data_IF_205834090990
#
_entry.id   IF_205834090990
#
_cell.length_a   1.000
_cell.length_b   1.000
_cell.length_c   1.000
_cell.angle_alpha   90.00
_cell.angle_beta   90.00
_cell.angle_gamma   90.00
#
_symmetry.space_group_name_H-M   'P 1'
#
loop_
_entity.id
_entity.type
_entity.pdbx_description
1 polymer ?
#
# COMPACT_ATOMS: atom_id res chain seq x y z
N UNK A 1 27.04 -11.42 -36.61
CA UNK A 1 26.44 -11.32 -34.83
C UNK A 1 25.37 -11.32 -34.49
N UNK A 2 25.13 -11.60 -33.62
CA UNK A 2 23.38 -11.86 -32.69
C UNK A 2 23.36 -11.13 -32.19
N UNK A 3 22.94 -10.11 -32.78
CA UNK A 3 22.03 -8.90 -32.25
C UNK A 3 20.78 -8.70 -32.61
N UNK A 4 20.19 -8.54 -31.22
CA UNK A 4 18.81 -8.08 -31.15
C UNK A 4 18.41 -7.10 -30.53
N UNK A 5 17.92 -6.30 -31.00
CA UNK A 5 17.51 -4.50 -30.95
C UNK A 5 16.14 -5.24 -30.20
N UNK A 6 15.76 -4.51 -29.17
CA UNK A 6 14.98 -3.92 -28.32
C UNK A 6 14.47 -3.21 -28.23
N UNK A 7 13.10 -2.77 -28.73
CA UNK A 7 12.32 -1.54 -28.47
C UNK A 7 11.05 -1.14 -27.97
N UNK A 8 10.26 -0.21 -27.68
CA UNK A 8 9.07 -0.34 -27.30
C UNK A 8 8.43 0.59 -27.97
N UNK A 9 7.00 -0.35 -28.73
CA UNK A 9 6.31 0.51 -29.55
C UNK A 9 4.95 0.89 -29.37
N UNK A 10 4.49 1.72 -29.89
CA UNK A 10 3.02 2.25 -29.88
C UNK A 10 2.94 3.66 -28.37
N UNK A 11 4.32 3.92 -28.34
CA UNK A 11 4.43 4.82 -27.51
C UNK A 11 4.06 6.26 -27.99
N UNK A 12 3.67 7.29 -27.30
CA UNK A 12 2.96 8.39 -27.55
C UNK A 12 1.47 8.73 -27.62
N UNK A 13 0.60 9.51 -27.86
CA UNK A 13 -0.53 10.04 -27.94
C UNK A 13 -1.49 9.11 -27.03
N UNK A 14 -0.76 9.75 -25.68
CA UNK A 14 -1.86 9.07 -24.52
C UNK A 14 -1.17 7.99 -23.90
N UNK A 15 -0.49 6.80 -24.91
CA UNK A 15 -0.26 5.25 -24.34
C UNK A 15 1.13 5.28 -23.53
N UNK A 16 1.49 6.77 -23.13
CA UNK A 16 2.59 6.65 -22.32
C UNK A 16 3.92 6.68 -23.04
N UNK A 17 5.21 6.20 -22.29
CA UNK A 17 6.26 6.00 -22.49
C UNK A 17 7.06 5.41 -21.91
N UNK A 18 8.35 4.58 -21.72
CA UNK A 18 9.59 3.96 -21.13
C UNK A 18 10.42 3.83 -21.94
N UNK A 19 11.73 3.78 -21.21
CA UNK A 19 13.14 3.85 -21.61
C UNK A 19 13.45 2.08 -21.36
N UNK A 20 14.49 1.38 -21.95
CA UNK A 20 15.03 0.69 -21.78
C UNK A 20 16.23 0.76 -21.46
N UNK A 21 17.02 0.58 -20.29
CA UNK A 21 18.82 0.79 -19.80
C UNK A 21 18.28 2.44 -20.17
N UNK A 22 17.85 3.70 -20.06
CA UNK A 22 17.63 4.62 -20.16
C UNK A 22 17.84 5.17 -21.44
N UNK A 23 17.71 4.26 -22.62
CA UNK A 23 17.48 3.99 -23.84
C UNK A 23 16.10 3.97 -24.42
N UNK A 24 15.78 4.65 -25.84
CA UNK A 24 14.63 4.27 -26.34
C UNK A 24 14.59 2.59 -27.00
N UNK A 25 15.90 2.19 -27.23
CA UNK A 25 16.18 0.85 -27.47
C UNK A 25 17.38 0.21 -26.79
N UNK A 26 17.38 -1.08 -27.00
CA UNK A 26 18.70 -1.89 -26.45
C UNK A 26 19.02 -2.92 -27.29
N UNK A 27 20.56 -3.45 -27.44
CA UNK A 27 21.14 -4.05 -27.89
C UNK A 27 21.49 -5.13 -27.35
N UNK A 28 20.78 -6.70 -27.73
CA UNK A 28 21.52 -7.88 -27.12
C UNK A 28 21.77 -8.84 -27.27
N UNK A 29 22.92 -9.59 -27.67
CA UNK A 29 23.28 -10.68 -28.17
C UNK A 29 23.59 -11.99 -26.66
N UNK A 30 23.29 -12.02 -25.62
CA UNK A 30 23.38 -12.99 -24.94
C UNK A 30 22.27 -12.70 -23.86
N UNK A 31 21.91 -13.21 -22.85
CA UNK A 31 20.76 -13.58 -21.96
C UNK A 31 21.34 -12.18 -20.66
N UNK A 32 20.43 -11.26 -20.92
CA UNK A 32 20.60 -9.86 -20.17
C UNK A 32 19.04 -9.49 -19.58
N UNK A 33 19.33 -8.77 -18.71
CA UNK A 33 18.22 -8.43 -18.25
C UNK A 33 18.35 -6.70 -18.17
N UNK A 34 17.04 -6.81 -18.55
CA UNK A 34 17.04 -5.25 -19.15
C UNK A 34 15.84 -4.13 -18.09
N UNK A 35 16.29 -2.51 -17.86
CA UNK A 35 16.04 -2.32 -16.63
C UNK A 35 14.66 -1.32 -17.40
N UNK A 36 13.45 -1.33 -17.05
CA UNK A 36 12.24 -0.77 -18.23
C UNK A 36 12.12 0.20 -16.79
N UNK A 37 11.90 1.55 -16.83
CA UNK A 37 11.77 2.48 -16.53
C UNK A 37 10.73 3.61 -17.47
N UNK A 38 9.68 3.76 -16.65
CA UNK A 38 8.50 4.33 -17.24
C UNK A 38 9.00 5.98 -17.23
N UNK A 39 8.68 6.66 -18.29
CA UNK A 39 8.80 8.41 -18.12
C UNK A 39 7.68 8.91 -18.47
N UNK A 40 6.69 9.03 -19.61
CA UNK A 40 5.56 8.92 -19.69
C UNK A 40 4.71 8.37 -19.39
N UNK A 41 3.67 8.74 -18.15
CA UNK A 41 2.24 7.65 -17.66
C UNK A 41 1.16 7.49 -18.92
N UNK A 42 0.81 6.84 -19.22
CA UNK A 42 -0.58 6.38 -19.89
C UNK A 42 -2.08 7.05 -19.59
N UNK A 43 -2.64 7.89 -20.24
CA UNK A 43 -3.51 8.38 -19.99
C UNK A 43 -4.88 7.30 -19.39
N UNK A 44 -5.67 7.96 -18.87
CA UNK A 44 -7.00 7.13 -19.03
C UNK A 44 -7.42 6.84 -20.05
N UNK A 45 -8.18 5.70 -20.38
CA UNK A 45 -8.50 5.19 -21.44
C UNK A 45 -7.81 4.53 -22.49
N UNK A 46 -6.28 4.57 -22.43
CA UNK A 46 -5.54 4.19 -23.11
C UNK A 46 -4.50 2.76 -23.10
N UNK A 47 -4.99 2.41 -21.82
CA UNK A 47 -4.50 1.13 -21.61
C UNK A 47 -3.68 0.05 -22.78
N UNK A 48 -2.53 -0.91 -22.15
CA UNK A 48 -2.53 -1.95 -22.65
C UNK A 48 -1.88 -1.56 -24.51
N UNK A 49 -1.92 -0.76 -24.80
CA UNK A 49 -1.37 -0.01 -25.93
C UNK A 49 0.39 -0.15 -26.66
N UNK A 50 0.97 -0.18 -25.06
CA UNK A 50 2.10 -0.32 -25.32
C UNK A 50 3.15 -1.70 -25.50
N UNK A 51 3.83 -1.89 -26.40
CA UNK A 51 4.99 -3.12 -26.28
C UNK A 51 5.92 -3.49 -26.58
N UNK A 52 6.98 -4.26 -25.76
CA UNK A 52 8.08 -4.51 -26.16
C UNK A 52 8.18 -5.20 -27.66
N UNK A 53 9.54 -4.93 -28.25
CA UNK A 53 9.43 -5.79 -29.56
C UNK A 53 10.81 -6.23 -29.65
N UNK A 54 11.29 -7.48 -30.55
CA UNK A 54 12.22 -7.64 -30.61
C UNK A 54 12.57 -8.00 -32.32
N UNK A 55 13.40 -7.38 -32.75
CA UNK A 55 13.90 -7.16 -34.03
C UNK A 55 15.35 -7.66 -34.17
N UNK A 56 15.20 -8.70 -35.42
CA UNK A 56 16.62 -9.45 -35.41
C UNK A 56 17.29 -9.20 -36.87
N UNK A 57 18.09 -8.67 -37.59
CA UNK A 57 18.58 -8.19 -38.75
C UNK A 57 17.07 -8.00 -39.20
N UNK A 58 16.42 -6.77 -38.81
CA UNK A 58 15.49 -5.49 -39.24
C UNK A 58 14.16 -6.58 -39.29
N UNK A 59 13.81 -7.89 -38.76
CA UNK A 59 12.68 -8.75 -39.26
C UNK A 59 12.55 -8.85 -37.54
N UNK A 60 10.90 -8.48 -37.22
CA UNK A 60 10.45 -9.11 -35.69
C UNK A 60 10.28 -10.19 -35.56
N UNK A 61 11.16 -10.89 -34.80
CA UNK A 61 11.21 -12.47 -34.08
C UNK A 61 10.30 -12.34 -33.03
N UNK A 62 9.99 -11.69 -32.09
CA UNK A 62 9.16 -11.71 -30.81
C UNK A 62 8.69 -10.51 -30.49
N UNK A 63 7.35 -10.32 -29.42
CA UNK A 63 6.45 -8.99 -29.09
C UNK A 63 5.95 -9.71 -27.82
N UNK A 64 6.36 -8.99 -26.76
CA UNK A 64 5.34 -9.20 -25.59
C UNK A 64 3.90 -9.23 -25.69
N UNK A 65 3.30 -9.76 -24.41
CA UNK A 65 1.67 -8.99 -24.19
C UNK A 65 1.86 -7.08 -24.41
N UNK A 66 0.86 -7.09 -24.64
CA UNK A 66 0.44 -5.20 -24.35
C UNK A 66 0.40 -5.38 -22.91
N UNK A 67 1.14 -3.61 -22.59
CA UNK A 67 0.84 -3.22 -20.92
C UNK A 67 1.02 -1.65 -21.08
N UNK A 68 1.06 -1.20 -19.91
CA UNK A 68 0.83 0.07 -19.40
C UNK A 68 1.75 0.82 -18.53
N UNK A 69 1.72 1.86 -18.71
CA UNK A 69 2.88 2.72 -17.56
C UNK A 69 2.23 3.83 -16.65
N UNK A 70 1.70 3.50 -15.45
CA UNK A 70 1.59 4.08 -13.93
C UNK A 70 2.56 4.30 -13.14
N UNK A 71 2.09 5.60 -12.46
CA UNK A 71 2.89 5.47 -11.22
C UNK A 71 1.77 4.90 -10.20
N UNK A 72 2.32 4.09 -8.97
CA UNK A 72 1.44 3.07 -7.90
C UNK A 72 1.68 3.96 -6.94
N UNK A 73 1.11 3.90 -5.77
CA UNK A 73 1.43 3.88 -4.28
C UNK A 73 2.22 2.90 -3.56
N UNK A 74 2.88 2.95 -2.63
CA UNK A 74 3.93 2.30 -2.08
C UNK A 74 4.11 2.85 -0.72
N UNK A 75 4.97 2.27 -0.41
CA UNK A 75 5.68 2.72 1.05
C UNK A 75 5.02 3.69 2.07
N UNK A 76 4.00 3.04 2.82
CA UNK A 76 3.19 3.51 3.76
C UNK A 76 3.88 3.50 5.21
N UNK A 77 3.76 5.14 5.92
CA UNK A 77 4.41 5.29 7.03
C UNK A 77 3.76 5.64 7.58
N UNK A 78 3.54 5.41 9.21
CA UNK A 78 2.55 5.65 9.80
C UNK A 78 3.59 6.48 11.07
N UNK A 79 3.36 7.68 11.52
CA UNK A 79 3.79 8.91 12.66
C UNK A 79 2.66 8.76 13.70
N UNK A 80 2.76 9.04 15.28
CA UNK A 80 2.24 9.35 16.24
C UNK A 80 1.47 10.89 15.69
N UNK A 81 0.37 10.84 16.11
CA UNK A 81 -0.54 12.21 15.97
C UNK A 81 -0.91 12.67 17.29
N UNK A 82 -2.03 11.45 17.99
CA UNK A 82 -2.54 12.29 19.50
C UNK A 82 -3.03 11.21 20.29
N UNK A 83 -3.27 11.32 21.47
CA UNK A 83 -4.10 10.19 22.04
C UNK A 83 -5.61 10.41 21.88
N UNK A 84 -6.33 9.26 21.94
CA UNK A 84 -7.89 9.02 21.81
C UNK A 84 -7.61 9.36 23.49
N UNK A 85 -8.97 10.72 23.78
CA UNK A 85 -9.46 10.93 25.39
C UNK A 85 -10.72 10.96 24.97
N UNK A 86 -11.72 11.15 26.82
CA UNK A 86 -12.93 10.85 26.66
C UNK A 86 -13.38 9.90 26.97
N UNK A 87 -14.37 9.13 26.37
CA UNK A 87 -15.55 8.05 26.46
C UNK A 87 -14.58 6.95 25.96
N UNK A 88 -13.47 7.38 25.06
CA UNK A 88 -12.67 6.17 24.66
C UNK A 88 -11.14 6.08 25.10
N UNK A 89 -10.35 5.49 24.46
CA UNK A 89 -8.64 5.35 24.98
C UNK A 89 -8.50 4.58 23.58
N UNK A 90 -6.74 5.07 23.45
CA UNK A 90 -6.23 4.83 21.99
C UNK A 90 -5.34 5.55 21.27
N UNK A 91 -4.84 6.00 20.32
CA UNK A 91 -4.43 6.65 19.41
C UNK A 91 -4.64 7.15 17.99
N UNK A 92 -4.75 8.16 17.44
CA UNK A 92 -4.58 8.64 16.17
C UNK A 92 -3.33 8.77 15.94
N UNK A 93 -3.03 8.46 14.53
CA UNK A 93 -1.71 8.09 13.74
C UNK A 93 -1.77 8.87 12.68
N UNK A 94 -0.53 9.51 12.36
CA UNK A 94 -0.66 10.02 10.44
C UNK A 94 0.05 9.13 9.99
N UNK A 95 -0.99 8.84 8.64
CA UNK A 95 -0.74 7.87 7.55
C UNK A 95 0.24 8.88 6.36
N UNK A 96 0.83 8.18 5.86
CA UNK A 96 1.57 8.70 4.19
C UNK A 96 1.43 7.43 3.46
N UNK A 97 1.68 7.61 2.29
CA UNK A 97 1.93 7.15 0.78
C UNK A 97 2.80 7.19 0.46
N UNK A 98 3.87 7.28 -0.08
CA UNK A 98 4.80 7.79 -1.25
C UNK A 98 4.10 7.09 -2.48
N UNK A 99 4.48 7.73 -3.76
CA UNK A 99 4.29 7.57 -5.11
C UNK A 99 5.42 6.87 -5.75
N UNK A 100 6.02 5.82 -6.47
CA UNK A 100 7.43 4.63 -6.89
C UNK A 100 7.70 6.06 -8.06
N UNK A 101 6.97 7.04 -8.53
CA UNK A 101 7.88 8.12 -9.57
C UNK A 101 8.72 9.03 -8.43
N UNK A 102 8.17 9.17 -6.84
CA UNK A 102 8.81 9.90 -5.69
C UNK A 102 8.51 11.33 -5.84
N UNK A 103 6.79 11.24 -6.93
CA UNK A 103 6.06 12.36 -7.04
C UNK A 103 4.78 12.16 -6.76
N UNK A 104 4.43 12.92 -5.88
CA UNK A 104 3.03 12.38 -5.13
C UNK A 104 1.95 12.40 -6.25
N UNK A 105 1.87 13.71 -6.70
CA UNK A 105 0.81 14.15 -7.92
C UNK A 105 0.81 13.56 -9.05
N UNK A 106 1.94 12.50 -9.53
CA UNK A 106 1.81 11.63 -10.13
C UNK A 106 0.38 9.87 -10.07
N UNK A 107 0.20 10.02 -8.75
CA UNK A 107 -0.55 9.14 -8.34
C UNK A 107 -2.56 9.96 -8.68
N UNK A 108 -2.61 10.88 -9.25
CA UNK A 108 -4.35 11.40 -9.49
C UNK A 108 -5.04 10.74 -9.91
N UNK A 109 -4.24 9.24 -10.72
CA UNK A 109 -5.45 8.94 -11.13
C UNK A 109 -5.62 6.88 -10.74
N UNK A 110 -4.96 7.16 -9.55
CA UNK A 110 -5.33 6.33 -8.27
C UNK A 110 -5.89 6.44 -7.21
N UNK A 111 -5.95 5.74 -6.59
CA UNK A 111 -6.67 5.25 -5.06
C UNK A 111 -6.12 4.49 -4.50
N UNK A 112 -6.74 4.41 -3.34
CA UNK A 112 -5.98 3.47 -2.08
C UNK A 112 -7.35 3.20 -1.02
N UNK A 113 -7.69 1.80 -0.60
CA UNK A 113 -8.51 1.64 0.66
C UNK A 113 -7.13 0.59 1.57
N UNK A 114 -8.19 1.00 2.80
CA UNK A 114 -7.28 0.12 3.83
C UNK A 114 -7.93 -1.18 4.14
N UNK A 115 -7.34 -2.33 4.37
CA UNK A 115 -8.34 -3.58 4.10
C UNK A 115 -7.40 -3.95 5.80
N UNK A 116 -8.43 -4.19 6.65
CA UNK A 116 -8.17 -4.51 8.15
C UNK A 116 -8.91 -6.00 8.11
N UNK A 117 -7.55 -6.59 8.67
CA UNK A 117 -8.45 -8.11 9.20
C UNK A 117 -7.90 -8.29 10.68
N UNK A 118 -9.21 -7.95 11.93
CA UNK A 118 -9.27 -8.47 13.12
C UNK A 118 -9.18 -10.06 13.74
N UNK A 119 -8.12 -10.27 14.25
CA UNK A 119 -8.17 -11.56 15.44
C UNK A 119 -9.18 -11.75 16.19
N UNK A 120 -9.26 -12.95 16.83
CA UNK A 120 -9.82 -12.88 17.90
C UNK A 120 -9.71 -12.03 19.30
N UNK A 121 -10.27 -11.69 19.50
CA UNK A 121 -10.20 -10.59 21.05
C UNK A 121 -10.49 -11.74 22.60
N UNK A 122 -9.18 -10.90 23.48
CA UNK A 122 -9.62 -11.91 24.68
C UNK A 122 -10.03 -10.78 25.60
N UNK A 123 -10.88 -11.39 27.11
CA UNK A 123 -10.79 -10.76 28.02
C UNK A 123 -12.00 -9.94 27.95
N UNK A 124 -11.63 -8.60 28.58
CA UNK A 124 -12.49 -6.92 27.97
C UNK A 124 -12.51 -6.48 26.26
N UNK A 125 -11.49 -7.46 25.97
CA UNK A 125 -11.78 -6.98 24.22
C UNK A 125 -12.37 -8.70 23.65
N UNK A 126 -13.00 -9.29 24.30
CA UNK A 126 -13.71 -10.57 23.46
C UNK A 126 -14.56 -10.26 22.40
N UNK A 127 -14.52 -10.46 21.12
CA UNK A 127 -15.95 -10.00 20.23
C UNK A 127 -15.30 -8.57 19.97
N UNK A 128 -14.64 -7.51 20.29
CA UNK A 128 -13.72 -6.96 20.14
C UNK A 128 -13.71 -6.73 18.25
N UNK A 129 -13.81 -5.56 17.19
CA UNK A 129 -14.24 -5.75 15.68
C UNK A 129 -15.08 -6.69 15.05
N UNK A 130 -15.86 -7.35 15.51
CA UNK A 130 -16.96 -7.73 15.00
C UNK A 130 -17.83 -6.70 14.07
N UNK A 131 -17.53 -5.29 13.90
CA UNK A 131 -18.35 -4.45 13.03
C UNK A 131 -17.05 -3.70 12.41
N UNK A 132 -15.64 -4.23 12.22
CA UNK A 132 -14.44 -3.36 11.63
C UNK A 132 -14.98 -3.34 10.38
N UNK A 133 -15.13 -1.79 9.39
CA UNK A 133 -15.06 -1.75 8.47
C UNK A 133 -13.83 -1.32 7.57
N UNK A 134 -13.67 -1.45 6.34
CA UNK A 134 -12.57 -1.00 5.43
C UNK A 134 -12.97 0.04 4.97
N UNK A 135 -12.17 1.12 4.86
CA UNK A 135 -11.90 2.48 4.42
C UNK A 135 -12.68 2.26 2.74
N UNK A 136 -13.69 3.25 2.06
CA UNK A 136 -13.90 3.65 0.85
C UNK A 136 -12.42 3.67 0.20
N UNK A 137 -12.34 3.22 -1.03
CA UNK A 137 -11.34 4.10 -1.94
C UNK A 137 -11.61 5.40 -1.70
N UNK A 138 -10.31 5.94 -1.88
CA UNK A 138 -9.92 7.51 -1.84
C UNK A 138 -8.97 7.62 -2.52
N UNK A 139 -8.77 9.18 -3.08
CA UNK A 139 -7.86 9.62 -4.26
C UNK A 139 -6.02 9.18 -3.47
N UNK A 140 -5.38 8.83 -4.01
CA UNK A 140 -4.25 8.28 -3.87
C UNK A 140 -3.26 9.71 -3.60
N UNK A 141 -3.72 10.83 -3.94
CA UNK A 141 -3.05 12.36 -3.56
C UNK A 141 -3.72 12.80 -2.70
N UNK A 142 -4.81 11.95 -1.24
CA UNK A 142 -4.83 12.52 -0.24
C UNK A 142 -4.17 12.96 0.65
N UNK A 143 -3.42 14.08 1.34
CA UNK A 143 -2.47 14.27 2.40
C UNK A 143 -3.24 14.22 4.21
N UNK A 144 -2.46 14.05 4.69
CA UNK A 144 -2.93 14.40 6.40
C UNK A 144 -3.85 13.52 6.76
N UNK A 145 -3.97 12.54 6.11
CA UNK A 145 -4.56 11.16 6.16
C UNK A 145 -4.20 11.01 8.02
N UNK A 146 -5.18 10.39 8.55
CA UNK A 146 -4.93 10.33 9.82
C UNK A 146 -5.89 9.08 9.93
N UNK A 147 -5.61 7.87 10.92
CA UNK A 147 -5.66 6.65 11.37
C UNK A 147 -6.38 6.72 12.47
N UNK A 148 -7.48 6.48 13.36
CA UNK A 148 -7.77 6.53 14.94
C UNK A 148 -8.20 5.14 15.40
N UNK A 149 -7.35 4.41 15.91
CA UNK A 149 -7.63 3.23 16.90
C UNK A 149 -7.53 3.69 18.01
N UNK A 150 -9.21 3.47 18.68
CA UNK A 150 -9.54 3.89 20.10
C UNK A 150 -10.55 2.85 20.88
N UNK A 151 -10.59 2.42 21.68
CA UNK A 151 -11.49 1.32 22.56
C UNK A 151 -12.33 2.23 23.45
N UNK A 152 -13.90 1.93 23.57
CA UNK A 152 -14.92 2.57 24.92
C UNK A 152 -13.87 2.35 26.18
N UNK A 153 -13.63 3.30 26.95
CA UNK A 153 -14.06 3.13 28.28
C UNK A 153 -14.91 1.71 29.05
N UNK A 154 -16.14 1.81 28.34
CA UNK A 154 -17.12 0.88 29.04
C UNK A 154 -16.67 -0.38 29.08
N UNK A 155 -15.84 -0.88 27.73
CA UNK A 155 -14.93 -1.97 27.96
C UNK A 155 -13.88 -2.44 28.54
N UNK A 156 -13.64 -1.29 29.24
CA UNK A 156 -11.85 -1.68 29.97
C UNK A 156 -11.93 -2.19 31.23
N UNK A 157 -12.70 -3.38 31.53
CA UNK A 157 -13.28 -3.82 32.52
C UNK A 157 -12.90 -4.77 33.00
N UNK A 158 -11.51 -5.40 32.21
CA UNK A 158 -10.53 -6.37 32.79
C UNK A 158 -9.25 -6.85 31.28
N UNK A 159 -8.91 -7.64 32.57
CA UNK A 159 -7.21 -7.82 31.27
C UNK A 159 -7.94 -8.54 29.86
N UNK A 160 -6.73 -8.17 29.13
CA UNK A 160 -7.52 -8.40 27.49
C UNK A 160 -6.55 -7.93 26.39
N UNK A 161 -6.43 -8.54 25.29
CA UNK A 161 -6.06 -8.35 23.81
C UNK A 161 -6.76 -8.47 22.49
N UNK A 162 -6.53 -7.15 21.65
CA UNK A 162 -6.77 -7.92 20.27
C UNK A 162 -5.55 -7.39 19.55
N UNK A 163 -5.47 -8.27 18.46
CA UNK A 163 -4.85 -7.62 16.97
C UNK A 163 -5.45 -7.79 15.63
N UNK A 164 -5.32 -6.50 15.33
CA UNK A 164 -5.70 -6.48 13.83
C UNK A 164 -4.30 -6.39 12.78
N UNK A 165 -4.85 -7.36 11.57
CA UNK A 165 -3.66 -7.05 10.50
C UNK A 165 -3.94 -5.93 9.68
N UNK A 166 -3.29 -5.20 9.01
CA UNK A 166 -3.59 -3.81 8.20
C UNK A 166 -2.76 -4.04 6.59
N UNK A 167 -3.14 -4.45 5.66
CA UNK A 167 -2.51 -3.79 4.20
C UNK A 167 -3.23 -2.73 3.77
N UNK A 168 -2.54 -2.08 2.50
CA UNK A 168 -3.52 -0.67 1.66
C UNK A 168 -3.27 -1.38 0.26
N UNK A 169 -4.34 -1.17 0.00
CA UNK A 169 -5.04 -1.65 -1.70
C UNK A 169 -4.99 -0.46 -2.83
N UNK A 170 -4.92 0.13 -3.87
CA UNK A 170 -4.95 0.35 -4.73
C UNK A 170 -5.77 -0.09 -6.19
N UNK A 171 -6.39 1.21 -6.76
CA UNK A 171 -7.02 0.50 -8.14
C UNK A 171 -5.87 2.01 -8.77
N UNK A 172 -5.81 1.75 -10.23
CA UNK A 172 -4.98 2.55 -10.80
C UNK A 172 -6.31 2.93 -12.66
N UNK A 173 -6.57 3.92 -12.90
CA UNK A 173 -7.66 4.33 -13.67
C UNK A 173 -6.70 3.79 -15.06
N UNK A 174 -5.64 4.52 -15.25
CA UNK A 174 -4.48 4.38 -16.54
C UNK A 174 -4.71 2.56 -17.03
N UNK A 175 -4.44 2.15 -16.17
CA UNK A 175 -3.82 0.69 -16.26
C UNK A 175 -5.28 -0.35 -16.31
N UNK A 176 -6.57 0.40 -15.09
CA UNK A 176 -7.77 -0.55 -15.26
C UNK A 176 -7.03 -1.82 -14.14
N UNK A 177 -6.16 -1.38 -13.27
CA UNK A 177 -5.61 -2.20 -12.07
C UNK A 177 -6.69 -2.44 -10.79
N UNK A 178 -7.06 -2.99 -10.57
CA UNK A 178 -8.42 -3.11 -9.14
C UNK A 178 -7.83 -4.17 -7.99
N UNK A 179 -7.53 -3.48 -6.65
CA UNK A 179 -7.10 -4.14 -5.60
C UNK A 179 -6.25 -4.82 -5.67
N UNK A 180 -5.23 -3.89 -5.89
CA UNK A 180 -3.36 -4.56 -5.43
C UNK A 180 -2.94 -4.24 -4.58
N UNK A 181 -2.36 -5.34 -4.29
CA UNK A 181 -1.77 -4.44 -2.28
C UNK A 181 -0.78 -3.79 -2.42
N UNK A 182 -0.52 -2.66 -2.40
CA UNK A 182 0.50 -1.62 -2.59
C UNK A 182 1.88 -2.01 -1.48
N UNK A 183 2.75 -2.13 -2.53
CA UNK A 183 3.84 -2.65 -1.46
C UNK A 183 4.47 -1.74 0.01
N UNK A 184 5.09 -2.34 0.75
CA UNK A 184 6.10 -1.93 1.98
C UNK A 184 4.54 -1.00 2.47
N UNK A 185 3.31 -1.81 3.41
CA UNK A 185 1.90 -1.13 3.81
C UNK A 185 1.41 -1.75 5.01
N UNK A 186 2.08 -2.99 4.74
CA UNK A 186 1.86 -3.72 6.23
C UNK A 186 1.99 -3.34 7.37
N UNK A 187 0.63 -3.71 8.47
CA UNK A 187 1.08 -2.62 10.05
C UNK A 187 0.32 -4.33 10.60
N UNK A 188 0.68 -3.68 11.73
CA UNK A 188 -0.18 -4.71 13.10
C UNK A 188 -0.34 -3.44 14.18
N UNK A 189 -1.62 -4.08 14.39
CA UNK A 189 -2.48 -3.21 14.76
C UNK A 189 -2.62 -3.73 16.52
N UNK A 190 -2.36 -3.56 17.92
CA UNK A 190 -2.25 -4.22 19.15
C UNK A 190 -3.20 -2.95 19.83
N UNK A 191 -4.35 -3.82 20.70
CA UNK A 191 -4.84 -3.49 21.52
C UNK A 191 -4.79 -4.23 23.02
N UNK A 192 -3.52 -3.99 23.98
CA UNK A 192 -3.77 -4.86 25.17
C UNK A 192 -3.45 -4.08 26.48
N UNK A 193 -4.46 -4.93 27.37
CA UNK A 193 -4.96 -4.10 28.28
C UNK A 193 -4.80 -5.02 29.49
N UNK A 194 -3.91 -4.08 30.69
CA UNK A 194 -2.94 -4.61 31.54
C UNK A 194 -4.09 -4.15 32.96
N UNK A 195 -4.13 -5.08 34.01
CA UNK A 195 -4.16 -4.43 35.66
C UNK A 195 -3.01 -4.64 36.46
N UNK A 196 -2.24 -3.31 36.45
CA UNK A 196 -1.23 -3.40 37.29
C UNK A 196 -0.81 -3.28 38.28
N UNK A 197 -2.23 -2.61 38.69
CA UNK A 197 -2.63 -2.99 40.21
C UNK A 197 -4.10 -2.97 40.35
N UNK A 198 -4.28 -3.75 41.51
CA UNK A 198 -5.92 -4.05 41.44
C UNK A 198 -7.01 -2.96 41.57
N UNK A 199 -7.64 -2.82 40.46
CA UNK A 199 -9.04 -2.05 40.04
C UNK A 199 -8.33 -0.86 39.17
N UNK A 200 -7.20 -1.06 38.78
CA UNK A 200 -6.59 0.30 37.41
C UNK A 200 -5.75 -0.49 36.60
N UNK A 201 -6.90 -0.15 35.70
CA UNK A 201 -6.29 -0.51 34.14
C UNK A 201 -5.52 0.22 33.65
N UNK A 202 -4.75 -0.17 32.49
CA UNK A 202 -4.21 0.58 31.44
C UNK A 202 -3.98 -0.16 30.11
N UNK A 203 -4.52 0.29 29.07
CA UNK A 203 -4.67 0.02 27.73
C UNK A 203 -3.47 0.91 26.99
N UNK A 204 -2.85 -0.23 26.66
CA UNK A 204 -1.34 -0.17 25.42
C UNK A 204 -1.94 -0.12 24.05
N UNK A 205 -2.17 0.86 23.21
CA UNK A 205 -2.37 0.68 21.73
C UNK A 205 -0.99 0.91 21.25
N UNK A 206 -0.94 0.18 20.10
CA UNK A 206 0.30 0.20 19.11
C UNK A 206 -0.14 -0.15 17.50
N UNK A 207 0.31 0.66 16.36
CA UNK A 207 0.33 0.45 15.39
C UNK A 207 2.09 0.64 14.76
N UNK A 208 2.62 -0.72 14.44
CA UNK A 208 3.79 -1.59 13.88
C UNK A 208 3.92 -1.68 12.75
N UNK A 209 5.04 -1.08 12.18
CA UNK A 209 4.95 -1.64 10.28
C UNK A 209 5.93 -3.15 10.66
N UNK A 210 5.47 -4.36 10.05
CA UNK A 210 5.22 -5.53 10.06
C UNK A 210 4.63 -6.26 8.38
N UNK A 211 5.41 -7.17 8.24
CA UNK A 211 5.27 -8.04 6.73
C UNK A 211 3.61 -9.02 7.52
N UNK A 212 3.02 -8.37 6.71
CA UNK A 212 1.55 -8.99 7.19
C UNK A 212 0.94 -9.29 5.82
N UNK A 213 -0.40 -10.13 6.31
CA UNK A 213 -1.70 -10.15 5.21
C UNK A 213 -3.63 -9.89 5.97
N UNK A 214 -3.58 -9.57 5.22
CA UNK A 214 -5.39 -8.56 5.68
C UNK A 214 -6.40 -9.03 4.18
N UNK A 215 -7.36 -9.94 5.04
CA UNK A 215 -8.25 -10.38 3.66
C UNK A 215 -7.73 -10.83 2.49
N UNK A 216 -6.96 -11.27 2.85
CA UNK A 216 -6.00 -12.01 1.32
C UNK A 216 -5.35 -11.36 0.73
N UNK A 217 -5.20 -9.89 1.24
CA UNK A 217 -4.21 -9.11 0.48
C UNK A 217 -2.64 -9.22 1.36
N UNK A 218 -1.66 -9.37 0.30
CA UNK A 218 -0.25 -9.20 1.61
C UNK A 218 1.05 -8.21 1.18
N UNK A 219 1.26 -7.79 1.94
CA UNK A 219 2.11 -6.63 1.55
C UNK A 219 3.54 -6.83 2.91
N UNK A 220 4.58 -6.22 2.51
CA UNK A 220 5.89 -6.37 3.67
C UNK A 220 5.74 -5.21 4.64
N UNK A 221 6.59 -5.03 5.53
CA UNK A 221 6.15 -4.05 6.75
C UNK A 221 6.40 -2.34 5.92
N UNK A 222 5.26 -1.54 6.80
CA UNK A 222 4.80 -0.24 6.29
C UNK A 222 6.52 0.28 7.00
N UNK A 223 6.59 1.40 7.19
CA UNK A 223 7.28 2.18 7.61
C UNK A 223 6.82 2.98 9.07
N UNK A 224 7.71 2.79 10.16
CA UNK A 224 7.21 3.39 11.82
C UNK A 224 6.46 2.80 12.32
N UNK A 225 6.47 3.07 13.82
CA UNK A 225 5.94 2.62 15.19
C UNK A 225 5.73 3.37 15.65
N UNK A 226 4.25 3.10 16.58
CA UNK A 226 3.22 4.01 17.63
C UNK A 226 2.86 3.30 18.42
N UNK A 227 3.69 3.48 19.74
CA UNK A 227 2.77 2.81 20.93
C UNK A 227 2.45 3.45 22.12
N UNK A 228 1.25 3.62 22.65
CA UNK A 228 0.76 4.54 24.12
C UNK A 228 -0.01 3.78 24.43
N UNK A 229 -0.02 4.23 25.95
CA UNK A 229 -0.27 3.19 27.82
C UNK A 229 -1.02 4.60 27.54
N UNK A 230 -2.68 4.44 27.94
CA UNK A 230 -3.20 5.22 28.63
C UNK A 230 -3.99 4.86 30.12
N UNK A 231 -4.28 5.29 31.08
CA UNK A 231 -5.04 4.75 32.51
C UNK A 231 -6.39 5.15 31.68
N UNK A 232 -7.28 4.06 32.26
CA UNK A 232 -8.58 3.68 32.03
C UNK A 232 -9.23 4.50 33.10
#
# INVERSE_FOLDING_TARGET
MNDVAISVVGAGGGNGSLTINGSARAHINANQTLQLRGVNQTAVGNANNLRLVADFSGNRIAQSAPFSVSAIPQNGAVSFNSLVTGTRRGVVVNFSVESDSNTLSDLNEAEHSEQVQYGSGTGCLAGAGAGAHNSSYMAATSTGLTDTHGTPVSMLTSTGSIVAEQVFTFNDKRTGATDIPARNTGFRISRIVSQPSAGNFVITTSKVGVATTAKGFSSTAGSGSVSRAQNV
#
